data_IF_602239413550
#
_entry.id   IF_602239413550
#
_cell.length_a   1.000
_cell.length_b   1.000
_cell.length_c   1.000
_cell.angle_alpha   90.00
_cell.angle_beta   90.00
_cell.angle_gamma   90.00
#
_symmetry.space_group_name_H-M   'P 1'
#
loop_
_entity.id
_entity.type
_entity.pdbx_description
1 polymer ?
#
# COMPACT_ATOMS: atom_id res chain seq x y z
N UNK A 1 12.08 -24.76 11.11
CA UNK A 1 10.59 -23.89 11.32
C UNK A 1 10.28 -23.54 10.43
N UNK A 2 9.72 -24.19 9.03
CA UNK A 2 10.02 -23.97 7.76
C UNK A 2 8.30 -24.63 7.43
N UNK A 3 7.38 -24.00 7.65
CA UNK A 3 5.93 -24.13 6.85
C UNK A 3 5.18 -22.75 7.04
N UNK A 4 5.49 -22.39 5.82
CA UNK A 4 4.47 -20.72 5.44
C UNK A 4 2.99 -21.21 4.96
N UNK A 5 2.42 -21.62 6.42
CA UNK A 5 1.23 -21.87 6.29
C UNK A 5 0.75 -19.96 6.52
N UNK A 6 -0.32 -19.56 5.04
CA UNK A 6 -1.28 -18.63 4.87
C UNK A 6 -1.51 -17.75 6.38
N UNK A 7 -1.31 -17.34 6.89
CA UNK A 7 -2.50 -16.76 7.91
C UNK A 7 -3.75 -16.76 7.51
N UNK A 8 -4.86 -17.27 8.00
CA UNK A 8 -6.11 -17.18 7.51
C UNK A 8 -6.57 -15.91 7.69
N UNK A 9 -7.66 -15.62 7.27
CA UNK A 9 -8.35 -14.20 7.45
C UNK A 9 -9.01 -13.87 8.38
N UNK A 10 -9.68 -15.19 9.14
CA UNK A 10 -10.33 -15.14 10.65
C UNK A 10 -8.42 -14.52 11.74
N UNK A 11 -7.43 -14.88 11.40
CA UNK A 11 -6.27 -15.23 12.49
C UNK A 11 -5.90 -13.23 12.09
N UNK A 12 -6.15 -13.07 10.96
CA UNK A 12 -5.47 -11.55 10.55
C UNK A 12 -6.39 -10.51 11.13
N UNK A 13 -7.64 -11.08 10.88
CA UNK A 13 -8.82 -10.03 11.49
C UNK A 13 -8.91 -9.78 13.08
N UNK A 14 -8.59 -10.91 13.49
CA UNK A 14 -8.54 -10.97 15.31
C UNK A 14 -6.96 -10.02 15.69
N UNK A 15 -6.10 -10.32 14.54
CA UNK A 15 -4.88 -9.70 14.83
C UNK A 15 -4.82 -8.07 14.84
N UNK A 16 -5.95 -7.63 13.86
CA UNK A 16 -6.33 -6.11 14.16
C UNK A 16 -7.25 -5.84 14.90
N UNK A 17 -8.14 -6.26 15.08
CA UNK A 17 -8.89 -6.00 15.97
C UNK A 17 -8.32 -5.98 17.47
N UNK A 18 -7.36 -6.88 17.77
CA UNK A 18 -6.56 -6.38 19.35
C UNK A 18 -5.51 -5.39 19.14
N UNK A 19 -5.64 -5.14 17.78
CA UNK A 19 -4.20 -4.11 17.34
C UNK A 19 -4.81 -2.43 17.88
N UNK A 20 -6.18 -2.65 17.27
CA UNK A 20 -7.45 -1.29 17.58
C UNK A 20 -7.47 -1.16 18.70
N UNK A 21 -7.48 -2.00 19.51
CA UNK A 21 -7.68 -1.90 20.82
C UNK A 21 -6.47 -1.04 21.86
N UNK A 22 -5.70 -0.62 21.25
CA UNK A 22 -4.15 -0.43 21.66
C UNK A 22 -3.88 1.66 22.17
N UNK A 23 -4.07 2.35 23.07
CA UNK A 23 -3.88 3.79 23.22
C UNK A 23 -4.12 4.35 21.93
N UNK A 24 -2.86 4.38 21.22
CA UNK A 24 -2.59 5.17 19.73
C UNK A 24 -3.37 4.99 18.71
N UNK A 25 -4.38 4.19 18.99
CA UNK A 25 -5.16 4.15 18.15
C UNK A 25 -6.77 4.74 18.19
N UNK A 26 -6.32 5.62 19.30
CA UNK A 26 -8.08 6.34 19.64
C UNK A 26 -8.32 7.46 18.65
N UNK A 27 -7.37 8.20 18.26
CA UNK A 27 -7.62 9.19 17.37
C UNK A 27 -7.74 8.56 16.08
N UNK A 28 -8.11 7.55 15.68
CA UNK A 28 -8.24 6.99 14.05
C UNK A 28 -7.17 6.34 13.67
N UNK A 29 -6.70 5.68 12.77
CA UNK A 29 -6.05 4.63 12.10
C UNK A 29 -5.75 4.52 10.77
N UNK A 30 -5.05 4.19 10.09
CA UNK A 30 -4.29 4.10 8.57
C UNK A 30 -4.08 2.49 7.95
N UNK A 31 -5.00 1.54 7.84
CA UNK A 31 -4.96 0.32 7.28
C UNK A 31 -3.75 0.78 6.35
N UNK A 32 -2.76 -0.18 6.37
CA UNK A 32 -1.61 0.21 5.39
C UNK A 32 -1.87 -1.39 5.08
N UNK A 33 -2.07 -1.87 3.23
CA UNK A 33 -2.03 -3.19 2.74
C UNK A 33 -3.44 -4.41 3.49
N UNK A 34 -4.64 -3.50 3.93
CA UNK A 34 -5.44 -4.52 4.69
C UNK A 34 -6.70 -3.44 4.56
N UNK A 35 -7.86 -4.31 4.23
CA UNK A 35 -8.14 -5.55 3.98
C UNK A 35 -7.44 -5.79 2.74
N UNK A 36 -7.19 -6.85 2.27
CA UNK A 36 -6.69 -7.26 0.72
C UNK A 36 -7.89 -8.60 -0.39
N UNK A 37 -8.91 -8.89 0.66
CA UNK A 37 -9.77 -9.49 -0.02
C UNK A 37 -10.93 -9.27 0.87
N UNK A 38 -12.27 -9.66 -0.50
CA UNK A 38 -13.72 -9.43 0.28
C UNK A 38 -13.74 -10.14 1.68
N UNK A 39 -13.75 -11.40 2.09
CA UNK A 39 -13.86 -12.00 3.36
C UNK A 39 -12.94 -11.27 4.19
N UNK A 40 -12.36 -10.30 4.21
CA UNK A 40 -11.20 -9.74 5.07
C UNK A 40 -12.29 -8.38 5.17
N UNK A 41 -12.72 -7.90 4.20
CA UNK A 41 -13.56 -6.27 4.09
C UNK A 41 -14.93 -6.85 5.32
N UNK A 42 -15.31 -7.87 4.69
CA UNK A 42 -16.74 -8.18 5.32
C UNK A 42 -16.69 -8.59 6.92
N UNK A 43 -15.35 -9.50 7.23
CA UNK A 43 -14.92 -8.94 8.86
C UNK A 43 -14.87 -8.07 9.14
N UNK A 44 -14.06 -6.99 9.01
CA UNK A 44 -14.28 -5.84 9.57
C UNK A 44 -15.78 -5.44 9.76
N UNK A 45 -16.65 -5.44 8.75
CA UNK A 45 -17.99 -5.39 9.08
C UNK A 45 -18.54 -6.07 10.51
N UNK A 46 -18.41 -7.23 10.33
CA UNK A 46 -18.66 -8.06 11.06
C UNK A 46 -18.58 -7.39 12.66
N UNK A 47 -17.09 -7.23 12.79
CA UNK A 47 -16.54 -6.99 13.91
C UNK A 47 -17.00 -5.15 13.86
N UNK A 48 -17.77 -4.92 13.19
CA UNK A 48 -18.17 -3.39 13.52
C UNK A 48 -16.98 -2.25 13.60
N UNK A 49 -15.53 -2.53 12.86
CA UNK A 49 -14.76 -1.62 12.32
C UNK A 49 -15.10 -0.83 11.02
N UNK A 50 -15.76 0.41 11.70
CA UNK A 50 -16.32 1.18 10.55
C UNK A 50 -14.96 1.43 10.08
N UNK A 51 -15.03 2.12 8.57
CA UNK A 51 -13.98 2.48 7.88
C UNK A 51 -14.52 3.95 7.39
N UNK A 52 -13.93 5.24 7.24
CA UNK A 52 -14.74 6.58 7.04
C UNK A 52 -13.96 6.75 5.59
N UNK A 53 -12.95 5.99 5.13
CA UNK A 53 -11.90 6.81 4.32
C UNK A 53 -11.90 5.96 2.91
N UNK A 54 -11.87 5.31 2.01
CA UNK A 54 -10.67 4.50 0.71
C UNK A 54 -10.12 5.82 0.14
N UNK A 55 -8.71 5.41 -0.03
CA UNK A 55 -7.49 5.93 -1.11
C UNK A 55 -7.30 4.97 -1.96
N UNK A 56 -8.11 5.32 -3.31
CA UNK A 56 -7.70 4.23 -4.34
C UNK A 56 -6.36 5.56 -5.05
N UNK A 57 -5.52 5.26 -5.02
CA UNK A 57 -4.12 5.60 -5.55
C UNK A 57 -3.68 4.44 -7.22
N UNK A 58 -4.50 5.47 -7.97
CA UNK A 58 -4.46 4.77 -9.22
C UNK A 58 -3.11 4.78 -10.06
N UNK A 59 -2.41 3.77 -10.96
CA UNK A 59 -1.35 3.86 -11.43
C UNK A 59 -1.14 2.77 -12.76
N UNK A 60 -1.23 3.23 -14.03
CA UNK A 60 -0.96 1.74 -15.04
C UNK A 60 -0.14 0.75 -14.57
N UNK A 61 0.14 0.08 -15.10
CA UNK A 61 0.88 -1.33 -14.78
C UNK A 61 2.10 -0.96 -15.32
N UNK A 62 2.44 -0.77 -16.15
CA UNK A 62 4.02 -0.44 -16.77
C UNK A 62 4.78 0.73 -16.18
N UNK A 63 3.99 1.80 -15.54
CA UNK A 63 4.29 2.55 -14.32
C UNK A 63 4.91 2.14 -13.02
N UNK A 64 3.63 1.25 -12.64
CA UNK A 64 4.07 0.43 -11.87
C UNK A 64 5.12 -0.23 -11.72
N UNK A 65 5.59 -0.75 -12.91
CA UNK A 65 6.84 -2.32 -12.79
C UNK A 65 8.18 -1.25 -12.91
N UNK A 66 8.02 -0.24 -13.75
CA UNK A 66 8.76 0.86 -13.92
C UNK A 66 9.36 1.48 -12.53
N UNK A 67 8.51 2.25 -11.93
CA UNK A 67 9.06 2.27 -10.62
C UNK A 67 9.29 1.52 -9.55
N UNK A 68 9.04 0.10 -9.86
CA UNK A 68 9.46 -0.94 -8.04
C UNK A 68 10.97 -1.52 -8.92
N UNK A 69 10.58 -1.93 -10.20
CA UNK A 69 12.28 -2.40 -10.96
C UNK A 69 13.63 -1.20 -10.59
N UNK A 70 12.84 -0.41 -10.82
CA UNK A 70 14.11 0.95 -10.78
C UNK A 70 14.63 1.04 -9.29
N UNK A 71 13.70 0.75 -7.84
CA UNK A 71 14.34 1.09 -6.85
C UNK A 71 15.50 0.36 -6.44
N UNK A 72 16.22 0.94 -5.67
CA UNK A 72 17.67 0.39 -5.23
C UNK A 72 16.97 0.80 -3.69
N UNK A 73 18.07 0.27 -2.28
CA UNK A 73 18.27 0.27 -1.27
C UNK A 73 19.36 0.33 -0.74
N UNK A 74 20.04 1.25 0.15
CA UNK A 74 21.22 1.00 0.78
C UNK A 74 20.79 0.73 2.23
N UNK A 75 20.98 -0.91 2.15
CA UNK A 75 20.28 -2.07 3.59
C UNK A 75 20.91 -1.05 4.58
N UNK A 76 21.95 -0.67 5.30
CA UNK A 76 22.48 -0.23 6.01
C UNK A 76 21.85 1.08 6.84
N UNK A 77 21.25 1.73 6.19
CA UNK A 77 20.65 2.88 6.49
C UNK A 77 18.88 2.85 6.00
N UNK A 78 18.36 1.91 5.10
CA UNK A 78 17.17 2.13 4.35
C UNK A 78 17.02 3.46 3.36
N UNK A 79 18.27 4.03 3.38
CA UNK A 79 17.87 4.83 2.31
C UNK A 79 17.36 4.42 0.92
N UNK A 80 16.43 4.80 0.22
CA UNK A 80 15.86 4.87 -0.95
C UNK A 80 16.35 5.81 -2.56
N UNK A 81 16.94 4.89 -3.46
CA UNK A 81 17.49 5.35 -4.63
C UNK A 81 16.28 5.17 -5.77
N UNK A 82 16.07 5.23 -6.75
CA UNK A 82 15.52 5.25 -7.97
C UNK A 82 16.70 5.52 -9.36
N UNK A 83 17.13 4.50 -10.28
CA UNK A 83 17.41 4.90 -11.15
C UNK A 83 17.54 5.58 -12.24
N UNK A 84 15.86 5.44 -12.36
CA UNK A 84 15.48 7.25 -13.17
C UNK A 84 14.95 8.58 -12.60
N UNK A 85 13.83 7.99 -11.26
CA UNK A 85 13.49 9.22 -10.62
C UNK A 85 14.29 9.58 -9.59
N UNK A 86 15.01 8.97 -9.16
CA UNK A 86 16.11 9.55 -8.02
C UNK A 86 16.93 8.93 -8.00
N UNK A 87 18.22 9.09 -9.06
CA UNK A 87 19.02 8.41 -9.00
C UNK A 87 20.16 8.86 -8.18
N UNK A 88 20.94 7.48 -7.58
CA UNK A 88 22.33 7.87 -6.84
C UNK A 88 22.82 8.88 -8.06
N UNK A 89 24.05 9.71 -6.94
CA UNK A 89 25.36 10.48 -7.54
C UNK A 89 26.26 9.44 -8.25
N UNK A 90 26.68 8.48 -7.96
CA UNK A 90 27.28 7.49 -8.40
C UNK A 90 26.50 6.32 -8.57
N UNK A 91 26.18 6.03 -9.51
CA UNK A 91 25.34 4.64 -10.37
C UNK A 91 25.77 3.17 -8.99
N UNK A 92 25.15 2.72 -8.61
CA UNK A 92 25.36 1.59 -7.49
C UNK A 92 25.12 1.79 -6.85
N UNK A 93 25.63 2.85 -6.14
CA UNK A 93 26.29 3.68 -4.83
C UNK A 93 25.60 4.54 -4.23
N UNK A 94 25.65 3.94 -2.36
CA UNK A 94 24.93 5.06 -1.74
C UNK A 94 25.87 6.40 -2.08
N UNK A 95 24.81 7.52 -1.97
CA UNK A 95 25.56 9.08 -2.14
C UNK A 95 26.42 9.58 -0.66
N UNK A 96 26.12 8.78 0.27
CA UNK A 96 26.57 9.64 1.94
C UNK A 96 27.51 8.63 2.23
N UNK A 97 27.41 7.13 2.19
CA UNK A 97 28.61 6.17 2.52
C UNK A 97 29.72 5.47 1.51
N UNK A 98 29.05 5.29 0.14
CA UNK A 98 29.61 4.82 -1.07
C UNK A 98 29.85 3.34 -0.80
N UNK A 99 28.88 2.67 0.09
CA UNK A 99 28.57 1.14 0.12
C UNK A 99 27.57 1.24 -1.08
N UNK A 100 27.36 -0.27 -1.96
CA UNK A 100 26.81 -0.47 -2.50
C UNK A 100 25.04 -0.56 -2.70
N UNK A 101 24.78 -0.09 -3.28
CA UNK A 101 23.00 -0.58 -3.24
C UNK A 101 22.69 -1.16 -4.20
N UNK A 102 21.63 -2.14 -3.15
CA UNK A 102 20.92 -3.35 -4.21
C UNK A 102 19.63 -2.97 -4.54
N UNK A 103 18.96 -3.99 -5.37
CA UNK A 103 17.25 -4.42 -5.79
C UNK A 103 17.14 -5.30 -4.89
N UNK A 104 15.98 -5.04 -4.03
CA UNK A 104 15.47 -5.87 -3.15
C UNK A 104 15.01 -7.36 -4.57
N UNK A 105 14.65 -8.11 -3.82
CA UNK A 105 14.54 -9.40 -4.28
C UNK A 105 12.58 -8.88 -4.79
N UNK A 106 12.27 -8.74 -3.98
CA UNK A 106 10.58 -8.27 -4.19
C UNK A 106 10.70 -7.28 -4.92
N UNK A 107 11.32 -6.10 -5.74
CA UNK A 107 11.22 -4.96 -6.57
C UNK A 107 11.44 -5.89 -8.09
N UNK A 108 11.57 -6.93 -8.19
CA UNK A 108 12.51 -7.25 -9.44
C UNK A 108 10.72 -7.51 -10.48
N UNK A 109 11.46 -7.27 -12.00
CA UNK A 109 10.26 -7.23 -12.54
C UNK A 109 9.23 -8.51 -12.52
N UNK A 110 9.84 -9.69 -12.39
CA UNK A 110 8.80 -10.69 -12.94
C UNK A 110 8.25 -11.08 -11.65
N UNK A 111 8.62 -10.46 -10.32
CA UNK A 111 7.96 -10.82 -9.30
C UNK A 111 6.71 -9.76 -8.88
N UNK A 112 6.69 -8.61 -9.43
CA UNK A 112 6.05 -7.30 -9.58
C UNK A 112 5.03 -7.34 -10.48
N UNK A 113 5.55 -8.35 -11.96
CA UNK A 113 4.26 -8.63 -12.87
C UNK A 113 3.05 -9.77 -11.80
N UNK A 114 4.13 -10.62 -10.98
CA UNK A 114 3.29 -11.90 -10.28
C UNK A 114 2.70 -11.09 -9.31
N UNK A 115 3.00 -10.11 -8.50
CA UNK A 115 1.98 -9.60 -7.43
C UNK A 115 1.00 -8.76 -8.34
N UNK A 116 0.95 -8.19 -9.58
CA UNK A 116 0.20 -7.47 -10.11
C UNK A 116 -1.24 -8.31 -10.20
N UNK A 117 -0.75 -9.67 -10.87
CA UNK A 117 -1.90 -10.49 -11.48
C UNK A 117 -2.18 -11.33 -9.84
N UNK A 118 -1.95 -11.01 -8.85
CA UNK A 118 -2.76 -11.45 -7.67
C UNK A 118 -3.43 -10.13 -7.21
N UNK A 119 -2.97 -8.94 -7.15
CA UNK A 119 -3.65 -7.81 -6.94
C UNK A 119 -5.40 -7.33 -7.87
N UNK A 120 -5.22 -7.87 -8.99
CA UNK A 120 -6.41 -8.04 -9.74
C UNK A 120 -7.33 -9.18 -9.65
N UNK A 121 -6.62 -10.49 -9.16
CA UNK A 121 -7.43 -11.27 -8.71
C UNK A 121 -8.46 -11.35 -7.42
N UNK A 122 -7.58 -10.27 -6.10
CA UNK A 122 -8.27 -10.74 -4.96
C UNK A 122 -8.29 -9.22 -4.26
N UNK A 123 -7.49 -8.35 -5.01
CA UNK A 123 -7.83 -6.91 -4.17
C UNK A 123 -8.56 -6.07 -5.13
N UNK A 124 -8.20 -5.97 -6.26
CA UNK A 124 -8.83 -5.02 -7.09
C UNK A 124 -10.45 -5.09 -6.95
N UNK A 125 -11.53 -6.37 -7.17
CA UNK A 125 -12.76 -6.81 -6.31
C UNK A 125 -12.73 -5.95 -5.55
N UNK A 126 -12.00 -5.02 -4.28
CA UNK A 126 -12.73 -4.46 -3.31
C UNK A 126 -12.79 -3.25 -3.79
N UNK A 127 -12.46 -2.42 -4.80
CA UNK A 127 -12.78 -1.16 -5.27
C UNK A 127 -14.14 -1.36 -5.51
N UNK A 128 -14.45 -2.24 -6.34
CA UNK A 128 -16.29 -2.53 -6.62
C UNK A 128 -16.80 -2.70 -5.40
N UNK A 129 -16.65 -3.48 -3.97
CA UNK A 129 -17.25 -3.64 -3.30
C UNK A 129 -17.15 -2.40 -2.48
N UNK A 130 -16.21 -1.77 -2.43
CA UNK A 130 -16.62 -0.28 -1.88
C UNK A 130 -17.08 1.09 -2.04
N UNK A 131 -16.73 1.21 -3.17
CA UNK A 131 -17.54 1.60 -4.57
C UNK A 131 -19.36 1.67 -4.00
N UNK A 132 -19.60 0.45 -3.78
CA UNK A 132 -20.93 0.31 -3.50
C UNK A 132 -21.40 0.34 -2.47
N UNK A 133 -20.59 0.19 -1.11
CA UNK A 133 -20.69 0.98 -0.12
C UNK A 133 -21.25 2.34 0.29
N UNK A 134 -19.99 3.14 -0.47
CA UNK A 134 -20.46 4.40 -0.57
C UNK A 134 -21.50 4.64 -0.75
N UNK A 135 -22.62 4.29 -1.13
CA UNK A 135 -24.39 4.93 -2.05
C UNK A 135 -24.93 4.24 -0.17
N UNK A 136 -24.09 3.56 0.13
CA UNK A 136 -25.05 3.22 1.19
C UNK A 136 -24.90 3.12 2.26
N UNK A 137 -23.80 3.52 2.84
CA UNK A 137 -23.09 4.17 4.24
C UNK A 137 -22.14 5.39 3.95
N UNK A 138 -22.02 6.22 5.29
CA UNK A 138 -21.39 7.05 5.24
C UNK A 138 -19.84 7.26 4.80
N UNK A 139 -19.43 6.64 4.26
CA UNK A 139 -17.63 5.80 3.79
C UNK A 139 -17.84 7.00 2.52
N UNK A 140 -16.55 7.75 2.59
CA UNK A 140 -15.98 7.99 1.76
C UNK A 140 -15.09 7.51 0.64
N UNK A 141 -14.92 7.96 -0.58
CA UNK A 141 -14.04 7.06 -1.32
C UNK A 141 -13.42 7.83 -2.19
N UNK A 142 -11.93 8.26 -2.31
CA UNK A 142 -11.05 9.32 -3.20
C UNK A 142 -10.30 8.24 -4.08
N UNK A 143 -10.35 8.31 -5.45
CA UNK A 143 -9.72 7.97 -6.62
C UNK A 143 -8.36 9.06 -6.79
N UNK A 144 -7.29 9.17 -6.84
CA UNK A 144 -5.97 9.69 -6.53
C UNK A 144 -4.99 9.16 -8.08
N UNK A 145 -5.10 9.80 -9.00
CA UNK A 145 -3.72 9.72 -10.47
C UNK A 145 -2.70 9.81 -9.58
N UNK A 146 -2.13 8.48 -9.19
CA UNK A 146 -0.37 8.40 -9.02
C UNK A 146 0.46 8.73 -9.95
N UNK A 147 0.37 9.01 -10.73
CA UNK A 147 1.31 9.03 -12.00
C UNK A 147 1.96 10.54 -11.64
N UNK A 148 1.69 11.58 -10.61
CA UNK A 148 2.08 12.48 -10.07
C UNK A 148 3.37 12.22 -9.37
N UNK A 149 4.30 13.34 -8.90
CA UNK A 149 5.25 13.76 -7.74
C UNK A 149 4.65 13.51 -6.06
N UNK A 150 5.17 12.81 -5.48
CA UNK A 150 4.77 12.85 -3.94
C UNK A 150 4.13 13.76 -3.49
N UNK A 151 4.43 15.24 -3.46
CA UNK A 151 4.00 16.80 -3.38
C UNK A 151 3.42 16.69 -3.64
N UNK A 152 2.65 16.31 -4.73
CA UNK A 152 1.56 16.67 -5.66
C UNK A 152 0.41 15.79 -4.70
N UNK A 153 0.27 14.51 -4.76
CA UNK A 153 -0.04 13.48 -4.81
C UNK A 153 -0.75 13.66 -2.93
N UNK A 154 0.41 13.59 -2.26
CA UNK A 154 0.15 14.47 -0.92
C UNK A 154 -0.41 15.10 -0.60
N UNK A 155 -0.08 16.68 -1.32
CA UNK A 155 -1.19 17.62 -0.85
C UNK A 155 -2.81 17.71 -1.50
N UNK A 156 -3.03 16.52 -2.74
CA UNK A 156 -3.95 16.31 -3.10
C UNK A 156 -4.82 15.83 -2.30
N UNK A 157 -4.74 14.85 -1.63
CA UNK A 157 -4.86 14.20 -0.36
C UNK A 157 -5.18 14.92 0.56
N UNK A 158 -4.37 15.48 1.00
CA UNK A 158 -4.66 16.38 2.49
C UNK A 158 -5.50 17.13 1.99
N UNK A 159 -6.08 17.89 1.13
CA UNK A 159 -6.68 19.04 0.50
C UNK A 159 -8.41 17.97 0.58
N UNK A 160 -7.98 17.07 0.36
CA UNK A 160 -9.17 16.00 0.63
C UNK A 160 -9.98 16.24 2.30
N UNK A 161 -9.07 15.89 2.96
CA UNK A 161 -8.89 15.69 4.68
C UNK A 161 -10.10 17.19 5.11
N UNK A 162 -9.19 18.24 4.40
CA UNK A 162 -9.73 19.86 4.93
C UNK A 162 -10.92 20.13 4.55
N UNK A 163 -11.04 20.08 3.33
CA UNK A 163 -12.40 19.98 3.16
C UNK A 163 -13.63 19.65 3.37
N UNK A 164 -13.62 18.23 3.90
CA UNK A 164 -14.60 18.12 4.80
C UNK A 164 -14.74 18.59 6.18
#
# INVERSE_FOLDING_TARGET
>A
MDKGALVSDDIIVGLVVERLKKPDCSNGVLFDGFPRTIPQAQALDDANIGIDLIIEIQLEDENIIERMSGRRVHISSGRNYHVKFNPPKKEGFDDLTGEELIQRDDDKREVVEERLIVYRNQTEPLISFYKAKQTINDLDYLTVDGSGSVESISQFILNFFRNK
#
